data_IF_437036294132
#
_entry.id   IF_437036294132
#
_cell.length_a   1.000
_cell.length_b   1.000
_cell.length_c   1.000
_cell.angle_alpha   90.00
_cell.angle_beta   90.00
_cell.angle_gamma   90.00
#
_symmetry.space_group_name_H-M   'P 1'
#
loop_
_entity.id
_entity.type
_entity.pdbx_description
1 polymer ?
#
# COMPACT_ATOMS: atom_id res chain seq x y z
N UNK A 1 -76.10 23.80 33.19
CA UNK A 1 -74.67 24.05 32.69
C UNK A 1 -74.39 22.99 32.05
N UNK A 2 -74.21 22.73 31.33
CA UNK A 2 -73.52 21.96 30.17
C UNK A 2 -71.74 21.24 30.32
N UNK A 3 -71.37 20.28 30.55
CA UNK A 3 -70.35 19.47 30.73
C UNK A 3 -69.17 19.24 29.89
N UNK A 4 -68.39 19.96 29.39
CA UNK A 4 -68.09 18.70 28.00
C UNK A 4 -66.95 18.27 28.74
N UNK A 5 -67.02 16.98 28.27
CA UNK A 5 -65.97 15.93 28.38
C UNK A 5 -64.99 15.89 27.07
N UNK A 6 -64.11 15.43 27.65
CA UNK A 6 -62.77 15.77 26.56
C UNK A 6 -63.13 14.57 25.85
N UNK A 7 -62.50 14.56 24.54
CA UNK A 7 -62.49 13.28 23.79
C UNK A 7 -61.37 12.95 24.23
N UNK A 8 -61.71 11.33 24.47
CA UNK A 8 -60.58 9.84 24.72
C UNK A 8 -59.57 9.84 23.45
N UNK A 9 -58.42 10.07 23.45
CA UNK A 9 -57.25 9.88 22.78
C UNK A 9 -58.12 8.51 22.08
N UNK A 10 -57.64 8.62 20.25
CA UNK A 10 -57.72 7.92 19.79
C UNK A 10 -56.46 6.10 19.37
N UNK A 11 -56.89 5.22 20.14
CA UNK A 11 -55.62 4.52 19.93
C UNK A 11 -55.22 4.23 18.46
N UNK A 12 -54.08 4.47 18.18
CA UNK A 12 -53.51 4.21 16.78
C UNK A 12 -52.89 5.34 16.38
N UNK A 13 -53.05 6.50 17.00
CA UNK A 13 -51.41 7.74 16.02
C UNK A 13 -49.95 7.61 16.95
N UNK A 14 -49.89 6.78 17.94
CA UNK A 14 -48.81 6.68 18.40
C UNK A 14 -47.88 5.58 18.12
N UNK A 15 -48.54 4.32 17.88
CA UNK A 15 -48.12 3.21 17.03
C UNK A 15 -48.09 2.99 15.18
N UNK A 16 -48.58 4.03 14.61
CA UNK A 16 -48.32 4.26 13.32
C UNK A 16 -46.84 5.15 13.40
N UNK A 17 -46.47 6.06 14.52
CA UNK A 17 -45.41 7.08 14.40
C UNK A 17 -44.46 5.79 14.34
N UNK A 18 -44.31 4.84 15.39
CA UNK A 18 -43.27 4.18 16.05
C UNK A 18 -43.00 3.25 15.21
N UNK A 19 -43.67 2.73 14.21
CA UNK A 19 -43.65 1.68 13.35
C UNK A 19 -42.83 2.69 12.03
N UNK A 20 -43.12 3.59 11.68
CA UNK A 20 -42.45 4.41 10.85
C UNK A 20 -41.48 4.78 11.05
N UNK A 21 -40.91 5.03 12.45
CA UNK A 21 -39.39 5.47 13.19
C UNK A 21 -38.70 3.94 12.63
N UNK A 22 -39.30 2.31 13.13
CA UNK A 22 -38.55 1.58 13.00
C UNK A 22 -38.28 1.23 11.54
N UNK A 23 -39.26 1.20 10.56
CA UNK A 23 -39.11 1.29 9.09
C UNK A 23 -37.81 2.39 8.92
N UNK A 24 -37.27 3.94 9.22
CA UNK A 24 -36.79 4.10 9.14
C UNK A 24 -35.06 3.98 9.77
N UNK A 25 -34.97 3.11 10.73
CA UNK A 25 -34.13 2.83 11.35
C UNK A 25 -33.50 1.80 10.16
N UNK A 26 -34.23 0.97 9.92
CA UNK A 26 -33.57 -0.28 9.19
C UNK A 26 -33.27 0.09 7.67
N UNK A 27 -34.11 0.97 7.46
CA UNK A 27 -33.82 1.62 5.87
C UNK A 27 -32.43 2.16 5.82
N UNK A 28 -31.98 2.84 7.16
CA UNK A 28 -30.70 3.40 7.09
C UNK A 28 -29.66 2.47 6.98
N UNK A 29 -29.89 1.39 8.44
CA UNK A 29 -29.09 0.33 8.34
C UNK A 29 -28.52 -0.78 7.09
N UNK A 30 -29.91 -1.03 6.22
CA UNK A 30 -29.84 -1.70 4.85
C UNK A 30 -28.62 -0.91 4.37
N UNK A 31 -28.88 0.76 4.12
CA UNK A 31 -28.12 1.36 3.30
C UNK A 31 -26.61 1.03 3.96
N UNK A 32 -26.20 1.54 5.06
CA UNK A 32 -25.54 1.60 5.74
C UNK A 32 -24.34 -0.01 5.77
N UNK A 33 -25.40 -0.95 5.31
CA UNK A 33 -24.46 -1.92 4.85
C UNK A 33 -24.23 -2.49 3.42
N UNK A 34 -24.91 -1.95 2.60
CA UNK A 34 -24.66 -1.72 0.88
C UNK A 34 -23.76 -1.16 0.81
N UNK A 35 -23.34 0.19 1.30
CA UNK A 35 -22.28 0.59 1.70
C UNK A 35 -21.01 0.04 1.64
N UNK A 36 -20.95 -0.85 3.09
CA UNK A 36 -19.17 -1.57 3.31
C UNK A 36 -19.66 -2.57 2.32
N UNK A 37 -20.71 -3.13 1.47
CA UNK A 37 -20.61 -4.38 0.83
C UNK A 37 -19.66 -3.81 -0.84
N UNK A 38 -20.48 -2.36 -1.18
CA UNK A 38 -19.81 -1.53 -2.34
C UNK A 38 -18.38 -1.65 -2.34
N UNK A 39 -18.18 -0.86 -0.79
CA UNK A 39 -16.57 -0.53 -0.34
C UNK A 39 -15.48 -1.88 -0.33
N UNK A 40 -15.79 -3.22 0.09
CA UNK A 40 -15.24 -4.40 0.21
C UNK A 40 -15.21 -4.87 -1.67
N UNK A 41 -16.56 -4.63 -2.48
CA UNK A 41 -16.40 -5.42 -3.77
C UNK A 41 -14.79 -4.35 -4.35
N UNK A 42 -15.18 -3.27 -4.24
CA UNK A 42 -14.08 -2.24 -4.83
C UNK A 42 -12.63 -3.06 -4.38
N UNK A 43 -12.58 -2.88 -3.25
CA UNK A 43 -11.30 -3.60 -2.66
C UNK A 43 -10.83 -4.48 -2.96
N UNK A 44 -12.05 -5.93 -3.34
CA UNK A 44 -11.77 -6.85 -4.05
C UNK A 44 -11.32 -6.67 -5.25
N UNK A 45 -11.91 -6.04 -5.94
CA UNK A 45 -11.65 -5.50 -7.91
C UNK A 45 -10.09 -5.01 -7.79
N UNK A 46 -9.72 -3.92 -6.84
CA UNK A 46 -8.44 -3.40 -7.20
C UNK A 46 -7.25 -4.58 -6.87
N UNK A 47 -7.64 -5.50 -5.84
CA UNK A 47 -6.57 -6.53 -5.21
C UNK A 47 -6.83 -7.52 -6.83
N UNK A 48 -7.87 -8.05 -7.17
CA UNK A 48 -7.66 -8.51 -8.19
C UNK A 48 -6.98 -8.18 -9.52
N UNK A 49 -6.93 -6.72 -9.61
CA UNK A 49 -6.24 -6.13 -10.60
C UNK A 49 -4.65 -6.06 -10.71
N UNK A 50 -4.60 -5.79 -9.63
CA UNK A 50 -3.08 -5.35 -9.04
C UNK A 50 -2.71 -7.30 -8.87
N UNK A 51 -3.39 -8.16 -8.93
CA UNK A 51 -2.76 -10.09 -8.68
C UNK A 51 -2.64 -9.98 -10.12
N UNK A 52 -3.67 -9.61 -11.40
CA UNK A 52 -3.30 -9.77 -12.58
C UNK A 52 -2.25 -8.65 -13.13
N UNK A 53 -1.98 -7.74 -12.80
CA UNK A 53 -0.64 -7.09 -13.09
C UNK A 53 0.71 -7.54 -12.75
N UNK A 54 0.62 -8.59 -11.50
CA UNK A 54 1.72 -9.01 -11.48
C UNK A 54 2.14 -10.50 -11.68
N UNK A 55 0.91 -10.79 -12.35
CA UNK A 55 1.18 -12.17 -13.22
C UNK A 55 1.40 -11.72 -14.25
N UNK A 56 1.08 -11.14 -15.45
CA UNK A 56 1.48 -10.47 -16.62
C UNK A 56 2.79 -10.18 -16.95
N UNK A 57 3.81 -9.42 -15.53
CA UNK A 57 4.94 -9.52 -14.95
C UNK A 57 6.08 -10.31 -14.77
N UNK A 58 5.29 -11.93 -14.96
CA UNK A 58 6.33 -12.93 -14.67
C UNK A 58 6.37 -13.88 -15.60
N UNK A 59 5.34 -13.18 -16.90
CA UNK A 59 5.55 -13.81 -18.31
C UNK A 59 5.99 -13.33 -19.21
N UNK A 60 7.70 -13.47 -19.29
CA UNK A 60 9.02 -13.09 -20.20
C UNK A 60 10.17 -13.61 -19.97
N UNK A 61 10.83 -14.73 -19.79
CA UNK A 61 12.34 -15.17 -20.02
C UNK A 61 12.51 -14.40 -21.09
N UNK A 62 13.04 -13.27 -21.47
CA UNK A 62 14.38 -12.63 -22.68
C UNK A 62 15.72 -13.20 -22.15
N UNK A 63 15.46 -14.59 -22.90
CA UNK A 63 17.01 -14.91 -23.58
C UNK A 63 18.30 -14.00 -23.43
N UNK A 64 18.98 -14.92 -22.47
CA UNK A 64 20.61 -13.47 -22.01
C UNK A 64 21.31 -14.19 -23.51
N UNK A 65 20.97 -12.95 -23.86
CA UNK A 65 22.62 -12.90 -25.06
C UNK A 65 24.47 -12.49 -24.18
N UNK A 66 24.94 -13.75 -24.29
CA UNK A 66 26.46 -13.67 -23.69
C UNK A 66 26.94 -12.58 -24.77
N UNK A 67 27.11 -10.95 -24.45
CA UNK A 67 28.39 -10.38 -25.08
C UNK A 67 28.63 -9.28 -23.18
N UNK A 68 30.31 -9.97 -23.18
CA UNK A 68 31.31 -8.98 -22.26
C UNK A 68 31.32 -7.93 -22.65
N UNK A 69 31.07 -6.64 -21.93
CA UNK A 69 31.67 -5.62 -22.42
C UNK A 69 32.55 -4.82 -21.30
N UNK A 70 33.83 -5.38 -21.50
CA UNK A 70 35.24 -4.70 -21.09
C UNK A 70 34.79 -3.05 -20.23
N UNK A 71 35.06 -2.98 -19.62
CA UNK A 71 35.48 -1.82 -18.08
C UNK A 71 35.54 -0.73 -19.06
N UNK A 72 33.96 0.25 -18.88
CA UNK A 72 33.97 1.87 -19.31
C UNK A 72 33.30 2.78 -18.20
N UNK A 73 34.05 3.02 -17.22
CA UNK A 73 33.81 4.14 -16.26
C UNK A 73 32.69 5.08 -17.25
N UNK A 74 31.30 4.73 -17.06
CA UNK A 74 30.23 5.97 -18.35
C UNK A 74 29.65 6.45 -17.10
N UNK A 75 30.06 7.58 -16.64
CA UNK A 75 28.99 8.57 -16.00
C UNK A 75 27.77 8.84 -15.68
N UNK A 76 27.28 9.11 -14.35
CA UNK A 76 25.91 9.25 -13.56
C UNK A 76 25.12 9.80 -14.60
N UNK A 77 24.31 8.92 -15.04
CA UNK A 77 22.83 8.81 -16.27
C UNK A 77 22.22 8.91 -15.05
N UNK A 78 21.15 9.89 -15.21
CA UNK A 78 20.06 10.59 -14.76
C UNK A 78 19.06 9.86 -15.26
N UNK A 79 18.05 9.05 -14.02
CA UNK A 79 17.11 9.06 -13.62
C UNK A 79 16.18 7.17 -14.03
N UNK A 80 17.10 6.35 -13.40
CA UNK A 80 16.03 5.12 -13.72
C UNK A 80 15.58 4.21 -12.39
N UNK A 81 14.75 3.62 -12.29
CA UNK A 81 14.33 3.13 -11.27
C UNK A 81 15.03 1.90 -11.23
N UNK A 82 16.00 1.87 -11.73
CA UNK A 82 17.34 0.60 -11.61
C UNK A 82 18.52 1.12 -10.39
N UNK A 83 18.81 2.45 -10.59
CA UNK A 83 19.64 2.92 -10.08
C UNK A 83 18.88 2.96 -8.51
N UNK A 84 17.76 3.58 -8.12
CA UNK A 84 17.74 3.36 -6.58
C UNK A 84 17.64 2.02 -5.82
N UNK A 85 17.20 0.86 -6.88
CA UNK A 85 17.41 -0.42 -6.50
C UNK A 85 19.07 -0.88 -6.20
N UNK A 86 19.48 -0.19 -6.26
CA UNK A 86 21.26 -0.36 -6.84
C UNK A 86 22.17 -0.53 -5.59
N UNK A 87 21.27 1.45 -5.56
CA UNK A 87 21.88 2.28 -4.28
C UNK A 87 21.38 1.90 -3.23
N UNK A 88 20.09 1.16 -2.86
CA UNK A 88 19.77 0.95 -1.67
C UNK A 88 20.20 -0.41 -0.85
N UNK A 89 20.73 -1.24 -2.15
CA UNK A 89 21.23 -2.59 -1.87
C UNK A 89 22.89 -1.95 -1.58
N UNK A 90 23.44 -0.87 -2.01
CA UNK A 90 24.40 -0.64 -2.01
C UNK A 90 25.00 0.09 -1.02
N UNK A 91 23.84 0.75 -0.22
CA UNK A 91 23.82 1.41 0.76
C UNK A 91 23.49 0.33 2.31
N UNK A 92 22.58 -0.59 1.94
CA UNK A 92 22.31 -1.68 3.14
C UNK A 92 23.94 -2.98 3.28
N UNK A 93 24.12 -2.90 2.32
CA UNK A 93 25.30 -4.03 1.99
C UNK A 93 26.77 -3.33 2.22
N UNK A 94 26.94 -1.73 2.48
CA UNK A 94 28.17 -1.29 2.95
C UNK A 94 27.75 -1.68 4.49
N UNK A 95 26.58 -1.62 4.95
CA UNK A 95 26.73 -2.05 7.22
C UNK A 95 26.28 -3.18 7.17
N UNK A 96 27.76 -3.44 8.06
CA UNK A 96 27.75 -4.90 8.35
C UNK A 96 26.90 -4.66 9.67
N UNK A 97 26.54 -4.19 10.47
CA UNK A 97 25.58 -4.10 11.79
C UNK A 97 24.03 -4.24 11.18
N UNK A 98 23.77 -3.67 9.86
CA UNK A 98 22.45 -3.12 9.09
C UNK A 98 22.09 -1.84 9.49
N UNK A 99 21.01 -1.66 8.77
CA UNK A 99 20.71 -0.04 8.61
C UNK A 99 19.57 0.06 9.16
N UNK A 100 19.18 1.24 10.01
CA UNK A 100 17.54 1.76 10.17
C UNK A 100 17.03 2.14 9.41
N UNK A 101 16.00 2.02 9.29
CA UNK A 101 14.87 3.05 7.93
C UNK A 101 15.13 3.54 7.44
N UNK A 102 15.56 5.35 8.75
CA UNK A 102 15.88 6.71 8.42
C UNK A 102 17.20 6.79 8.08
N UNK A 103 18.21 6.46 8.32
CA UNK A 103 19.50 5.84 7.71
C UNK A 103 19.68 5.49 6.28
N UNK A 104 18.51 4.90 5.75
CA UNK A 104 18.60 4.80 4.83
C UNK A 104 17.80 5.45 3.74
N UNK A 105 16.99 6.39 4.03
CA UNK A 105 16.75 7.36 3.79
C UNK A 105 17.21 8.63 3.25
N UNK A 106 18.24 8.70 4.70
CA UNK A 106 18.80 9.84 4.57
C UNK A 106 20.93 9.68 3.83
N UNK A 107 20.80 8.25 3.79
CA UNK A 107 22.14 7.83 2.68
C UNK A 107 21.41 7.61 1.28
N UNK A 108 19.97 7.26 0.51
CA UNK A 108 19.61 7.78 -0.55
C UNK A 108 19.69 8.63 -1.02
N UNK A 109 19.02 10.16 0.15
CA UNK A 109 18.66 11.60 -0.54
C UNK A 109 20.06 11.86 -0.76
N UNK A 110 20.92 11.90 0.34
CA UNK A 110 22.38 12.36 0.37
C UNK A 110 23.14 11.99 -1.63
N UNK A 111 22.96 10.88 -1.94
CA UNK A 111 23.10 10.73 -3.51
C UNK A 111 22.38 11.24 -4.35
N UNK A 112 21.73 12.40 -4.11
CA UNK A 112 20.62 12.92 -5.11
C UNK A 112 19.52 12.18 -6.03
N UNK A 113 19.15 11.48 -4.94
CA UNK A 113 17.98 11.06 -6.07
C UNK A 113 16.80 11.95 -5.56
N UNK A 114 16.00 12.60 -6.64
CA UNK A 114 14.69 13.41 -6.60
C UNK A 114 13.74 11.94 -7.19
N UNK A 115 12.59 12.37 -5.65
CA UNK A 115 11.36 11.38 -6.54
C UNK A 115 10.86 12.12 -7.61
N UNK A 116 10.41 11.16 -8.69
CA UNK A 116 9.24 11.78 -10.17
C UNK A 116 8.18 11.91 -9.69
N UNK A 117 8.02 13.04 -9.86
CA UNK A 117 6.47 12.93 -9.36
C UNK A 117 5.63 13.58 -8.48
N UNK A 118 4.39 13.05 -7.95
CA UNK A 118 3.93 13.82 -6.48
C UNK A 118 4.57 13.39 -5.65
N UNK A 119 5.13 11.96 -5.46
CA UNK A 119 4.88 11.12 -4.68
C UNK A 119 6.36 10.97 -3.80
N UNK A 120 6.28 11.09 -3.11
CA UNK A 120 7.52 11.64 -1.95
C UNK A 120 8.38 10.36 -1.76
N UNK A 121 9.44 11.20 -2.34
CA UNK A 121 11.21 10.11 -1.84
C UNK A 121 10.97 8.82 -1.17
N UNK A 122 10.43 9.29 0.06
CA UNK A 122 10.58 8.28 1.10
C UNK A 122 9.46 6.80 0.91
N UNK A 123 8.99 7.94 0.20
CA UNK A 123 7.53 6.43 0.18
C UNK A 123 8.11 5.74 -1.20
N UNK A 124 8.79 6.40 -2.08
CA UNK A 124 9.38 5.17 -2.99
C UNK A 124 10.33 4.57 -2.36
N UNK A 125 11.01 5.01 -1.89
CA UNK A 125 12.60 4.40 -0.80
C UNK A 125 11.44 3.09 -0.02
N UNK A 126 10.77 3.59 0.62
CA UNK A 126 10.42 2.14 1.54
C UNK A 126 9.62 1.48 0.70
N UNK A 127 8.77 1.49 -0.57
CA UNK A 127 8.00 0.36 -1.53
C UNK A 127 9.06 0.06 -2.28
N UNK A 128 10.38 0.29 -1.85
CA UNK A 128 11.29 -0.05 -2.83
C UNK A 128 12.29 -1.30 -2.13
N UNK A 129 12.03 -1.05 -0.37
CA UNK A 129 12.44 -1.92 0.68
C UNK A 129 12.01 -3.05 0.72
N UNK A 130 10.17 -2.72 0.88
CA UNK A 130 9.60 -4.14 0.98
C UNK A 130 9.64 -4.84 -0.63
N UNK A 131 10.21 -4.52 -1.91
CA UNK A 131 9.78 -4.90 -3.00
C UNK A 131 11.07 -5.88 -2.78
N UNK A 132 12.50 -5.31 -2.56
CA UNK A 132 13.40 -5.78 -1.79
C UNK A 132 13.67 -7.22 -0.63
N UNK A 133 12.51 -6.64 0.27
CA UNK A 133 12.42 -7.96 1.18
C UNK A 133 11.93 -9.05 0.67
N UNK A 134 10.80 -8.68 -0.29
CA UNK A 134 10.07 -9.76 -0.66
C UNK A 134 10.87 -10.72 -1.71
N UNK A 135 11.87 -10.04 -2.42
CA UNK A 135 12.57 -10.64 -3.26
C UNK A 135 13.68 -11.54 -2.54
N UNK A 136 13.65 -11.43 -1.70
CA UNK A 136 14.59 -11.93 -0.41
C UNK A 136 16.07 -11.69 -0.62
N UNK A 137 16.46 -10.62 -1.30
CA UNK A 137 17.75 -9.48 -1.07
C UNK A 137 18.28 -8.88 -0.23
N UNK A 138 16.74 -8.32 0.73
CA UNK A 138 17.59 -7.75 2.13
C UNK A 138 16.44 -8.42 3.50
N UNK A 139 17.01 -8.18 3.95
CA UNK A 139 16.22 -8.86 5.77
C UNK A 139 15.86 -7.78 6.33
N UNK A 140 14.56 -7.87 7.28
CA UNK A 140 14.70 -7.02 8.11
C UNK A 140 14.45 -8.06 9.63
N UNK A 141 15.62 -8.10 10.61
CA UNK A 141 15.56 -8.18 11.99
C UNK A 141 14.46 -8.07 12.55
N UNK A 142 14.56 -8.78 13.58
CA UNK A 142 13.36 -8.04 14.74
C UNK A 142 13.68 -7.02 15.95
N UNK A 143 14.70 -6.36 15.36
CA UNK A 143 15.32 -4.91 15.99
C UNK A 143 14.88 -3.89 14.90
N UNK A 144 14.66 -4.27 13.89
CA UNK A 144 13.94 -2.87 13.05
C UNK A 144 15.42 -2.77 11.99
N UNK A 145 16.21 -3.82 11.95
CA UNK A 145 17.57 -3.63 11.14
C UNK A 145 17.40 -3.86 9.69
N UNK A 146 17.81 -3.17 8.72
CA UNK A 146 17.95 -3.63 7.75
C UNK A 146 18.98 -4.08 7.28
N UNK A 147 19.54 -5.59 6.22
CA UNK A 147 20.49 -6.27 6.28
C UNK A 147 20.45 -7.09 4.65
N UNK A 148 21.34 -6.84 4.17
CA UNK A 148 21.13 -8.17 3.30
C UNK A 148 21.26 -9.75 3.44
N UNK A 149 20.23 -10.16 2.55
CA UNK A 149 20.26 -11.49 2.86
C UNK A 149 21.61 -12.26 2.89
N UNK A 150 22.03 -12.57 4.01
CA UNK A 150 23.11 -14.18 3.74
C UNK A 150 22.59 -15.00 2.64
N UNK A 151 23.30 -14.86 1.35
CA UNK A 151 22.76 -16.01 0.14
C UNK A 151 22.87 -15.08 -0.91
N UNK A 152 23.25 -13.82 -1.20
CA UNK A 152 23.31 -12.94 -2.39
C UNK A 152 24.49 -12.58 -3.23
N UNK A 153 25.33 -13.61 -2.77
CA UNK A 153 26.98 -13.44 -3.83
C UNK A 153 26.90 -14.76 -3.89
N UNK A 154 27.01 -15.26 -5.52
CA UNK A 154 27.81 -16.37 -5.58
C UNK A 154 29.22 -15.64 -6.49
#
# INVERSE_FOLDING_TARGET
>A
MIGFTKPKPIPGEGEMEMHSETIRLLNAQISKAKKKIAEGQEEERVLSRLLAEISDSRSEPQSIQTTTPRARLRRKGKGSHTGLRETILSVVGSSRNGLKREEIFEAVESRGFKASGKTPLRQVISSELWRLKDAGLISMGGDNLYRTAEGGTS
#
